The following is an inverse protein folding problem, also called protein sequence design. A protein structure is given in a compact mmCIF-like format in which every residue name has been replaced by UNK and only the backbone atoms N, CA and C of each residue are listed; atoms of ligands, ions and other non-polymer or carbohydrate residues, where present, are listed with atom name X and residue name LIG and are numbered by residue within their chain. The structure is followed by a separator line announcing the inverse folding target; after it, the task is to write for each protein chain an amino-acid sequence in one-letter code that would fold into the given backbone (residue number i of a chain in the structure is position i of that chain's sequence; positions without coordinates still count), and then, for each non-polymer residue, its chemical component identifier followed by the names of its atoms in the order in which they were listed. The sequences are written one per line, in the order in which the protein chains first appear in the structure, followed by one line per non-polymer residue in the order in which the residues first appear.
data_IF_597276254754
#
_entry.id   IF_597276254754
#
_cell.length_a   1.000
_cell.length_b   1.000
_cell.length_c   1.000
_cell.angle_alpha   90.00
_cell.angle_beta   90.00
_cell.angle_gamma   90.00
#
_symmetry.space_group_name_H-M   'P 1'
#
loop_
_entity.id
_entity.type
_entity.pdbx_description
1 polymer ?
#
# COMPACT_ATOMS: atom_id res chain seq x y z
N UNK A 1 -17.02 -1.05 -5.68
CA UNK A 1 -15.59 -0.17 -5.77
C UNK A 1 -14.74 -1.34 -6.10
N UNK A 2 -14.54 -2.59 -5.83
CA UNK A 2 -13.87 -3.40 -6.08
C UNK A 2 -13.80 -4.08 -7.58
N UNK A 3 -13.03 -3.26 -8.69
CA UNK A 3 -13.51 -3.97 -10.11
C UNK A 3 -11.99 -3.95 -10.62
N UNK A 4 -10.68 -3.25 -9.87
CA UNK A 4 -9.67 -3.30 -10.16
C UNK A 4 -8.93 -4.69 -10.34
N UNK A 5 -7.59 -5.05 -10.82
CA UNK A 5 -6.85 -5.98 -10.75
C UNK A 5 -7.25 -6.94 -9.50
N UNK A 6 -7.06 -8.27 -9.89
CA UNK A 6 -6.47 -9.43 -8.63
C UNK A 6 -5.79 -10.22 -9.11
N UNK A 7 -5.10 -11.09 -8.61
CA UNK A 7 -4.13 -12.00 -8.60
C UNK A 7 -4.49 -13.58 -8.04
N UNK A 8 -4.53 -14.23 -8.97
CA UNK A 8 -4.60 -15.72 -8.22
C UNK A 8 -3.45 -16.19 -7.04
N UNK A 9 -3.79 -17.09 -6.39
CA UNK A 9 -2.99 -17.45 -4.81
C UNK A 9 -1.79 -18.07 -5.38
N UNK A 10 -2.03 -18.93 -6.55
CA UNK A 10 -0.65 -19.67 -6.77
C UNK A 10 0.29 -18.27 -7.21
N UNK A 11 0.16 -17.84 -8.01
CA UNK A 11 1.19 -16.90 -8.87
C UNK A 11 1.89 -15.86 -7.36
N UNK A 12 0.99 -15.52 -6.44
CA UNK A 12 1.31 -14.77 -5.55
C UNK A 12 2.39 -15.60 -4.50
N UNK A 13 2.12 -17.04 -4.73
CA UNK A 13 3.02 -18.12 -3.64
C UNK A 13 3.99 -17.85 -4.46
N UNK A 14 4.49 -18.24 -5.92
CA UNK A 14 5.70 -18.14 -6.79
C UNK A 14 6.31 -17.14 -6.89
N UNK A 15 5.60 -16.20 -6.50
CA UNK A 15 6.04 -14.61 -6.66
C UNK A 15 6.83 -14.57 -5.16
N UNK A 16 6.43 -15.36 -4.45
CA UNK A 16 7.33 -14.98 -3.03
C UNK A 16 8.29 -15.83 -2.54
N UNK A 17 8.06 -17.08 -3.29
CA UNK A 17 9.46 -17.78 -3.22
C UNK A 17 10.41 -17.38 -4.55
N UNK A 18 10.10 -16.94 -5.33
CA UNK A 18 10.99 -15.97 -6.85
C UNK A 18 12.14 -15.30 -5.52
N UNK A 19 11.27 -14.13 -4.67
CA UNK A 19 11.96 -14.06 -4.12
C UNK A 19 12.56 -14.07 -2.57
N UNK A 20 12.67 -15.38 -2.90
CA UNK A 20 13.01 -16.11 -1.70
C UNK A 20 12.81 -15.55 0.04
N UNK A 21 11.58 -15.42 0.07
CA UNK A 21 10.58 -14.65 1.10
C UNK A 21 10.65 -15.69 1.98
N UNK A 22 10.60 -14.97 3.24
CA UNK A 22 10.07 -15.88 4.73
C UNK A 22 8.13 -15.79 4.82
N UNK A 23 7.39 -16.42 4.14
CA UNK A 23 5.87 -16.47 4.85
C UNK A 23 5.30 -17.30 5.63
N UNK A 24 4.51 -16.89 6.26
CA UNK A 24 3.25 -17.83 6.56
C UNK A 24 2.47 -18.15 6.19
N UNK A 25 1.43 -19.33 5.69
CA UNK A 25 0.09 -19.59 5.22
C UNK A 25 -0.86 -19.50 6.37
N UNK A 26 -2.02 -18.60 6.51
CA UNK A 26 -3.14 -18.65 7.19
C UNK A 26 -4.19 -19.01 6.74
N UNK A 27 -5.09 -19.49 7.05
CA UNK A 27 -6.44 -19.84 6.96
C UNK A 27 -7.81 -18.72 7.66
N UNK A 28 -6.72 -18.00 8.52
CA UNK A 28 -7.06 -16.90 8.82
C UNK A 28 -6.36 -15.26 9.29
N UNK A 29 -6.45 -14.85 8.11
CA UNK A 29 -5.35 -13.69 8.01
C UNK A 29 -5.86 -12.21 8.47
N UNK A 30 -7.12 -12.48 8.81
CA UNK A 30 -7.89 -11.25 9.23
C UNK A 30 -7.41 -11.45 11.09
N UNK A 31 -7.08 -12.46 11.40
CA UNK A 31 -7.15 -12.55 13.02
C UNK A 31 -5.52 -12.35 13.32
N UNK A 32 -4.43 -12.54 12.75
CA UNK A 32 -2.82 -12.24 12.35
C UNK A 32 -3.09 -10.94 12.23
N UNK A 33 -3.52 -10.07 11.41
CA UNK A 33 -3.62 -8.80 11.04
C UNK A 33 -3.83 -8.11 12.67
N UNK A 34 -5.58 -8.40 13.16
CA UNK A 34 -5.78 -7.71 14.19
C UNK A 34 -4.82 -7.92 15.70
N UNK A 35 -3.91 -9.64 15.61
CA UNK A 35 -3.03 -9.10 16.57
C UNK A 35 -1.77 -8.32 16.42
N UNK A 36 -1.21 -8.54 14.94
CA UNK A 36 -0.30 -7.84 14.71
C UNK A 36 -0.57 -5.64 14.85
N UNK A 37 -1.84 -5.84 14.44
CA UNK A 37 -2.33 -4.22 14.83
C UNK A 37 -2.03 -3.64 16.14
N UNK A 38 -3.04 -4.52 17.09
CA UNK A 38 -2.35 -4.67 18.32
C UNK A 38 -1.26 -4.24 19.35
N UNK A 39 -0.01 -4.88 18.66
CA UNK A 39 1.21 -5.03 18.73
C UNK A 39 1.64 -3.52 18.05
N UNK A 40 0.96 -2.69 17.62
CA UNK A 40 1.68 -1.51 16.92
C UNK A 40 2.23 -1.69 15.67
N UNK A 41 2.17 -2.85 14.91
CA UNK A 41 2.57 -2.97 13.84
C UNK A 41 1.74 -2.30 12.13
N UNK A 42 2.72 -1.58 11.88
CA UNK A 42 2.07 -0.95 10.07
C UNK A 42 1.68 -2.40 9.36
N UNK A 43 0.63 -2.68 8.88
CA UNK A 43 0.46 -3.63 8.00
C UNK A 43 0.12 -2.65 6.54
N UNK A 44 0.55 -3.65 5.41
CA UNK A 44 0.31 -3.72 4.40
C UNK A 44 -0.15 -4.89 4.01
N UNK A 45 -2.11 -4.44 3.54
CA UNK A 45 -3.25 -5.27 3.12
C UNK A 45 -3.67 -5.16 1.63
N UNK A 46 -3.00 -6.80 1.17
CA UNK A 46 -3.37 -6.66 -0.23
C UNK A 46 -4.23 -8.09 -0.14
N UNK A 47 -5.75 -7.39 -0.77
CA UNK A 47 -6.35 -8.56 -0.76
C UNK A 47 -7.37 -8.56 -1.92
N UNK A 48 -8.20 -9.29 -2.40
CA UNK A 48 -8.77 -9.51 -3.86
C UNK A 48 -8.71 -8.70 -4.87
N UNK A 49 -9.87 -7.96 -5.67
CA UNK A 49 -9.82 -6.75 -6.50
C UNK A 49 -9.66 -5.97 -5.53
N UNK A 50 -8.45 -4.97 -6.46
CA UNK A 50 -8.33 -3.88 -6.41
C UNK A 50 -9.59 -2.91 -6.32
N UNK A 51 -9.87 -1.53 -5.78
CA UNK A 51 -10.81 -0.83 -5.28
C UNK A 51 -10.40 0.32 -6.52
N UNK A 52 -11.54 1.05 -7.36
CA UNK A 52 -11.39 1.81 -8.47
C UNK A 52 -12.05 3.10 -7.65
N UNK A 53 -11.05 4.14 -7.69
CA UNK A 53 -11.18 5.46 -7.37
C UNK A 53 -9.95 5.79 -6.52
N UNK A 54 -10.44 7.51 -5.25
CA UNK A 54 -8.91 7.84 -5.25
C UNK A 54 -8.89 6.97 -3.49
N UNK A 55 -9.44 6.43 -3.24
CA UNK A 55 -9.37 5.82 -1.80
C UNK A 55 -9.52 5.09 -1.65
N UNK A 56 -8.64 4.21 -0.51
CA UNK A 56 -8.48 2.58 -0.33
C UNK A 56 -9.32 2.27 0.91
N UNK A 57 -9.78 0.92 0.12
CA UNK A 57 -11.23 0.78 1.28
C UNK A 57 -11.05 -0.31 1.75
N UNK A 58 -10.48 -0.95 1.95
CA UNK A 58 -9.75 -2.19 2.48
C UNK A 58 -8.96 -3.28 1.55
N UNK A 59 -8.92 -3.41 0.26
CA UNK A 59 -8.19 -4.46 -0.41
C UNK A 59 -6.82 -3.80 -1.11
N UNK A 60 -6.23 -2.31 -0.73
CA UNK A 60 -4.92 -2.19 -1.12
C UNK A 60 -4.49 -0.77 -0.49
N UNK A 61 -4.43 -1.17 0.76
CA UNK A 61 -4.42 -0.71 2.12
C UNK A 61 -3.28 -1.03 2.83
N UNK A 62 -2.86 0.48 3.58
CA UNK A 62 -2.10 0.04 5.00
C UNK A 62 -2.97 0.76 5.96
N UNK A 63 -3.19 -0.43 6.92
CA UNK A 63 -3.41 -0.13 8.14
C UNK A 63 -2.86 -0.48 9.54
N UNK A 64 -3.00 0.39 10.45
CA UNK A 64 -2.41 1.04 11.78
C UNK A 64 -2.96 0.55 13.00
N UNK A 65 -3.00 1.09 14.07
CA UNK A 65 -3.43 0.59 15.63
C UNK A 65 -4.12 2.53 15.71
N UNK A 66 -5.27 2.77 15.64
CA UNK A 66 -6.02 4.30 15.43
C UNK A 66 -5.98 4.72 16.98
N UNK A 67 -5.14 3.86 17.99
CA UNK A 67 -5.72 4.44 19.56
C UNK A 67 -4.57 4.91 19.88
N UNK A 68 -3.30 5.17 19.41
CA UNK A 68 -2.22 5.84 20.11
C UNK A 68 -1.60 6.71 18.63
N UNK A 69 -1.40 8.15 19.06
CA UNK A 69 -1.61 9.44 18.46
C UNK A 69 -0.19 9.51 17.64
N UNK A 70 0.89 8.42 18.10
CA UNK A 70 2.68 8.06 17.53
C UNK A 70 2.40 7.46 16.44
N UNK A 71 1.31 6.38 16.24
CA UNK A 71 0.51 5.59 14.94
C UNK A 71 0.64 6.70 13.67
N UNK A 72 -0.30 7.65 13.75
CA UNK A 72 -0.12 8.44 12.71
C UNK A 72 1.09 8.89 12.68
N UNK A 73 2.11 9.49 13.49
CA UNK A 73 3.03 10.00 12.83
C UNK A 73 4.17 9.15 12.21
N UNK A 74 4.46 7.36 12.55
CA UNK A 74 4.82 6.60 12.27
C UNK A 74 4.33 6.11 11.13
N UNK A 75 3.33 6.26 10.75
CA UNK A 75 2.85 5.44 9.05
C UNK A 75 2.68 6.95 8.43
N UNK A 76 3.19 8.01 8.66
CA UNK A 76 4.09 9.09 7.59
C UNK A 76 5.35 9.04 7.61
N UNK A 77 6.42 8.84 8.89
CA UNK A 77 7.22 8.40 8.45
C UNK A 77 7.80 7.24 7.41
N UNK A 78 7.08 5.84 7.87
CA UNK A 78 7.61 5.03 7.16
C UNK A 78 7.31 5.19 5.51
N UNK A 79 5.99 6.16 5.20
CA UNK A 79 5.21 5.59 4.08
C UNK A 79 4.67 7.03 3.41
N UNK A 80 3.96 7.99 4.40
CA UNK A 80 3.58 9.08 3.45
C UNK A 80 4.81 10.16 3.53
N UNK A 81 5.61 10.31 4.17
CA UNK A 81 6.24 11.60 4.66
C UNK A 81 5.64 13.06 3.74
N UNK A 82 4.60 13.49 4.49
CA UNK A 82 3.95 14.70 4.07
C UNK A 82 3.73 15.33 5.38
N UNK A 83 2.67 16.25 5.48
CA UNK A 83 2.66 17.20 6.81
C UNK A 83 1.85 16.43 7.21
N UNK A 84 2.57 16.99 8.72
CA UNK A 84 2.04 16.36 10.56
C UNK A 84 0.54 16.35 10.66
N UNK A 85 -0.05 17.00 10.07
CA UNK A 85 -1.44 17.45 10.32
C UNK A 85 -2.57 17.07 9.39
N UNK A 86 -1.82 16.48 8.09
CA UNK A 86 -2.66 15.76 7.41
C UNK A 86 -3.09 14.60 7.86
N UNK A 87 -4.67 14.33 8.13
CA UNK A 87 -5.52 13.33 8.33
C UNK A 87 -5.48 12.28 7.91
N UNK A 88 -5.59 11.40 8.43
CA UNK A 88 -5.64 9.90 8.07
C UNK A 88 -7.52 9.31 8.60
N UNK A 89 -7.80 8.33 7.77
CA UNK A 89 -9.36 7.95 7.53
C UNK A 89 -9.61 6.94 8.78
N UNK A 90 -10.75 6.55 9.50
CA UNK A 90 -10.47 5.42 10.00
C UNK A 90 -11.78 4.83 9.33
N UNK A 91 -11.31 3.59 9.41
CA UNK A 91 -12.06 2.54 9.06
C UNK A 91 -12.80 1.70 10.15
N UNK A 92 -14.41 1.89 10.24
CA UNK A 92 -15.06 1.49 11.16
C UNK A 92 -16.36 0.58 10.74
N UNK A 93 -16.39 -0.48 11.44
CA UNK A 93 -17.82 -1.34 11.82
C UNK A 93 -19.17 -0.52 11.53
N UNK A 94 -19.98 -1.17 10.33
CA UNK A 94 -20.86 -0.45 10.27
C UNK A 94 -21.94 0.04 10.98
N UNK A 95 -21.90 -1.37 11.94
CA UNK A 95 -22.88 -1.71 12.67
C UNK A 95 -22.28 -0.75 13.89
N UNK A 96 -21.61 -0.11 13.97
CA UNK A 96 -20.35 0.11 15.45
C UNK A 96 -20.84 1.67 14.60
N UNK A 97 -20.76 2.43 14.01
CA UNK A 97 -21.06 3.65 14.09
C UNK A 97 -21.01 4.79 14.91
N UNK A 98 -22.70 4.45 15.75
CA UNK A 98 -23.06 4.80 16.77
C UNK A 98 -22.11 5.23 17.52
N UNK A 99 -20.91 4.33 17.79
CA UNK A 99 -20.06 4.32 18.75
C UNK A 99 -19.18 5.74 18.76
N UNK A 100 -19.06 6.43 17.68
CA UNK A 100 -18.13 7.68 17.28
C UNK A 100 -19.35 8.66 16.96
N UNK A 101 -20.36 8.48 16.67
CA UNK A 101 -21.53 9.12 16.38
C UNK A 101 -22.93 8.74 16.64
N UNK A 102 -23.43 9.47 16.95
CA UNK A 102 -24.95 9.72 17.73
C UNK A 102 -25.48 8.81 16.74
N UNK A 103 -25.77 8.37 15.95
CA UNK A 103 -26.18 7.55 14.90
C UNK A 103 -25.34 6.53 13.94
N UNK A 104 -25.63 5.52 13.86
CA UNK A 104 -25.74 4.46 12.20
C UNK A 104 -25.73 4.78 11.34
N UNK A 105 -24.89 4.97 10.23
CA UNK A 105 -25.10 5.52 8.81
C UNK A 105 -24.03 5.19 7.87
N UNK A 106 -24.37 5.55 6.38
CA UNK A 106 -23.52 4.41 6.02
C UNK A 106 -22.68 5.60 4.96
N UNK A 107 -21.48 5.32 5.11
CA UNK A 107 -20.33 6.42 4.23
C UNK A 107 -19.46 5.30 3.71
N UNK A 108 -19.70 4.36 2.75
CA UNK A 108 -18.55 2.78 2.28
C UNK A 108 -17.37 3.72 1.98
N UNK A 109 -17.61 5.18 1.32
CA UNK A 109 -16.78 5.18 -0.07
C UNK A 109 -15.55 6.09 0.85
N UNK A 110 -15.47 6.83 2.19
CA UNK A 110 -14.61 7.95 2.96
C UNK A 110 -15.36 9.62 1.89
N UNK A 111 -16.43 9.47 1.66
CA UNK A 111 -17.17 10.68 1.17
C UNK A 111 -17.32 12.45 1.98
N UNK A 112 -17.20 12.06 2.92
CA UNK A 112 -17.91 13.06 4.11
C UNK A 112 -16.57 13.23 5.38
N UNK A 113 -16.52 14.32 5.13
CA UNK A 113 -15.95 14.80 6.65
C UNK A 113 -17.35 15.00 8.01
N UNK A 114 -17.22 14.00 9.01
CA UNK A 114 -17.97 14.05 9.92
C UNK A 114 -17.20 14.65 11.31
N UNK A 115 -18.05 15.26 12.16
CA UNK A 115 -17.61 15.34 13.53
C UNK A 115 -17.78 14.30 14.23
N UNK A 116 -16.38 13.84 15.36
CA UNK A 116 -17.00 12.74 16.29
C UNK A 116 -17.59 13.45 17.09
N UNK A 117 -18.46 12.39 18.18
CA UNK A 117 -19.34 13.12 18.69
C UNK A 117 -19.11 12.35 20.17
N UNK A 118 -18.87 11.04 19.91
CA UNK A 118 -18.03 10.02 21.34
C UNK A 118 -16.97 9.66 20.87
N UNK A 119 -15.98 9.15 22.40
CA UNK A 119 -14.96 8.50 21.74
C UNK A 119 -14.10 8.62 21.21
N UNK A 120 -13.38 10.07 20.66
CA UNK A 120 -12.88 10.71 19.07
C UNK A 120 -11.34 10.03 20.44
N UNK A 121 -10.71 10.26 21.39
CA UNK A 121 -9.78 9.71 22.74
C UNK A 121 -9.61 7.98 22.08
N UNK A 122 -10.85 7.40 21.52
CA UNK A 122 -10.12 6.27 21.37
C UNK A 122 -9.35 5.76 20.16
N UNK A 123 -9.37 6.80 19.50
CA UNK A 123 -9.01 6.83 18.06
C UNK A 123 -7.81 8.58 17.26
N UNK A 124 -7.20 8.42 18.21
CA UNK A 124 -6.62 9.62 18.09
C UNK A 124 -5.48 9.84 17.03
N UNK A 125 -5.18 8.71 16.34
CA UNK A 125 -4.32 8.78 14.73
C UNK A 125 -5.16 9.07 13.75
N UNK A 126 -6.76 8.92 14.00
CA UNK A 126 -7.24 9.37 12.70
C UNK A 126 -8.18 10.24 12.75
N UNK A 127 -8.19 11.08 14.12
CA UNK A 127 -8.82 12.01 13.98
C UNK A 127 -7.89 13.57 13.73
N UNK A 128 -8.78 14.59 12.77
CA UNK A 128 -8.54 15.82 12.27
C UNK A 128 -8.21 16.48 13.61
N UNK A 129 -7.38 17.54 13.65
CA UNK A 129 -6.97 18.40 14.98
C UNK A 129 -8.48 19.83 14.90
N UNK A 130 -9.42 19.44 14.08
CA UNK A 130 -11.06 20.54 14.06
C UNK A 130 -12.15 19.11 14.64
N UNK A 131 -11.62 18.12 15.47
CA UNK A 131 -12.18 16.95 16.12
C UNK A 131 -13.08 16.29 14.52
N UNK A 132 -12.75 16.32 13.46
CA UNK A 132 -13.25 15.86 12.55
C UNK A 132 -12.57 14.20 12.25
N UNK A 133 -13.85 13.76 11.36
CA UNK A 133 -12.72 12.28 10.39
C UNK A 133 -13.13 12.20 9.42
N UNK A 134 -12.81 11.41 8.60
CA UNK A 134 -13.56 10.77 7.13
C UNK A 134 -13.30 9.69 7.19
N UNK A 135 -14.71 9.21 7.91
CA UNK A 135 -14.90 7.45 8.34
C UNK A 135 -15.01 6.51 6.73
N UNK A 136 -14.76 5.67 6.82
CA UNK A 136 -15.67 4.52 6.16
C UNK A 136 -16.28 3.61 6.56
N UNK A 137 -17.55 3.72 7.02
CA UNK A 137 -18.14 1.95 7.23
C UNK A 137 -17.95 0.84 6.61
N UNK A 138 -17.94 -0.07 7.35
CA UNK A 138 -17.32 -1.56 6.81
C UNK A 138 -18.02 -2.51 6.91
N UNK A 139 -19.13 -3.04 6.10
CA UNK A 139 -19.57 -3.84 6.40
C UNK A 139 -19.32 -5.23 5.53
N UNK A 140 -20.25 -6.20 6.14
CA UNK A 140 -19.53 -7.81 5.82
C UNK A 140 -19.58 -8.45 4.44
N UNK A 141 -20.76 -7.38 3.66
CA UNK A 141 -21.78 -8.18 2.23
C UNK A 141 -20.24 -7.57 1.40
N UNK A 142 -19.94 -6.05 1.70
CA UNK A 142 -19.04 -5.70 0.71
C UNK A 142 -18.13 -5.94 0.54
N UNK A 143 -17.07 -6.17 1.93
CA UNK A 143 -15.65 -6.61 2.11
C UNK A 143 -15.62 -7.44 3.30
N UNK A 144 -15.95 -8.90 3.14
CA UNK A 144 -16.13 -9.52 4.07
C UNK A 144 -14.72 -9.86 5.31
N UNK A 145 -13.40 -9.87 4.65
CA UNK A 145 -11.73 -10.10 4.81
C UNK A 145 -11.54 -8.72 5.58
N UNK A 146 -11.97 -7.62 4.91
CA UNK A 146 -11.64 -6.22 5.47
C UNK A 146 -12.88 -6.15 7.08
N UNK A 147 -13.93 -6.07 6.89
CA UNK A 147 -14.81 -6.03 8.16
C UNK A 147 -14.17 -7.28 9.22
N UNK A 148 -13.82 -8.88 9.14
CA UNK A 148 -13.37 -9.30 9.93
C UNK A 148 -11.52 -8.78 10.40
N UNK A 149 -11.27 -8.35 9.68
CA UNK A 149 -9.89 -7.79 10.58
C UNK A 149 -10.53 -6.98 11.61
N UNK A 150 -11.35 -5.72 11.14
CA UNK A 150 -11.75 -4.60 12.19
C UNK A 150 -12.65 -5.11 13.33
N UNK A 151 -13.77 -6.23 13.09
CA UNK A 151 -14.28 -7.07 14.16
C UNK A 151 -13.13 -7.86 15.01
N UNK A 152 -11.74 -8.35 14.25
CA UNK A 152 -11.12 -9.46 15.91
C UNK A 152 -10.19 -8.45 16.12
N UNK A 153 -10.03 -7.01 15.43
CA UNK A 153 -9.21 -5.98 16.64
C UNK A 153 -10.33 -5.28 17.09
N UNK A 154 -11.81 -5.32 17.07
CA UNK A 154 -12.52 -4.53 17.57
C UNK A 154 -12.59 -5.57 19.21
N UNK A 155 -12.68 -6.93 19.35
CA UNK A 155 -12.77 -8.29 20.43
C UNK A 155 -11.25 -7.87 20.90
N UNK A 156 -10.58 -7.68 20.25
CA UNK A 156 -8.87 -7.64 20.90
C UNK A 156 -9.01 -6.38 21.85
N UNK A 157 -9.50 -5.01 21.42
CA UNK A 157 -8.91 -3.96 22.43
C UNK A 157 -10.02 -3.01 22.12
N UNK A 158 -11.64 -3.43 22.45
CA UNK A 158 -12.56 -2.60 22.40
C UNK A 158 -13.04 -1.25 21.63
N UNK A 159 -11.98 -1.14 20.17
CA UNK A 159 -12.43 -0.42 19.64
C UNK A 159 -12.77 -0.72 18.39
N UNK A 160 -13.60 -0.34 17.72
CA UNK A 160 -14.58 -0.84 15.72
C UNK A 160 -14.14 0.07 15.17
N UNK A 161 -12.55 0.09 14.79
CA UNK A 161 -12.04 1.11 14.36
C UNK A 161 -10.40 0.58 13.86
N UNK A 162 -9.99 1.09 12.37
CA UNK A 162 -8.60 1.15 11.92
C UNK A 162 -8.30 2.13 11.61
N UNK A 163 -6.94 2.86 11.55
CA UNK A 163 -6.12 3.52 10.79
C UNK A 163 -6.33 2.69 9.22
N UNK A 164 -6.91 3.95 7.97
CA UNK A 164 -7.00 3.66 6.75
C UNK A 164 -5.95 4.17 6.06
N UNK A 165 -5.11 3.79 5.59
CA UNK A 165 -5.04 4.47 4.03
C UNK A 165 -4.44 4.06 2.91
N UNK A 166 -4.43 4.58 1.61
CA UNK A 166 -3.76 3.80 0.40
C UNK A 166 -2.17 3.33 0.30
N UNK A 167 -2.34 2.24 -0.31
CA UNK A 167 -1.02 1.73 -0.19
C UNK A 167 -0.45 2.25 -1.33
N UNK A 168 0.75 3.15 -1.19
CA UNK A 168 1.48 3.69 -1.70
C UNK A 168 2.45 5.10 -0.71
N UNK A 169 3.63 5.12 -1.49
CA UNK A 169 4.57 6.42 -0.87
C UNK A 169 3.89 7.51 -1.35
N UNK A 170 4.26 8.74 -0.83
CA UNK A 170 4.29 9.84 -1.10
C UNK A 170 4.10 10.21 -2.73
N UNK A 171 3.26 10.93 -3.46
CA UNK A 171 3.65 11.32 -4.95
C UNK A 171 3.67 9.81 -5.46
N UNK A 172 3.19 9.04 -5.39
CA UNK A 172 2.84 8.00 -6.38
C UNK A 172 1.42 7.11 -5.64
N UNK A 173 0.82 6.77 -7.02
CA UNK A 173 -0.92 5.84 -7.30
C UNK A 173 -0.27 4.76 -6.58
N UNK A 174 -1.27 4.49 -6.00
CA UNK A 174 -1.85 3.17 -4.95
C UNK A 174 -1.60 1.88 -6.16
N UNK A 175 -0.83 1.08 -5.25
CA UNK A 175 -0.51 -0.07 -5.74
C UNK A 175 -1.44 -0.89 -6.08
N UNK A 176 -1.43 -1.36 -7.23
CA UNK A 176 -1.89 -2.85 -8.22
C UNK A 176 -1.51 -4.23 -8.06
N UNK A 177 0.19 -4.50 -7.41
CA UNK A 177 0.56 -5.32 -7.84
C UNK A 177 1.09 -5.90 -6.88
N UNK A 178 1.01 -7.17 -6.87
CA UNK A 178 2.23 -8.00 -5.78
C UNK A 178 2.92 -7.40 -5.44
N UNK A 179 3.43 -7.53 -6.54
CA UNK A 179 5.27 -7.09 -6.40
C UNK A 179 5.64 -5.91 -5.74
N UNK A 180 4.74 -4.51 -6.19
CA UNK A 180 4.50 -3.28 -5.83
C UNK A 180 4.62 -3.60 -4.16
N UNK A 181 3.58 -4.08 -3.63
CA UNK A 181 3.47 -4.63 -1.99
C UNK A 181 4.46 -5.17 -1.66
N UNK A 182 5.58 -6.17 -1.99
CA UNK A 182 6.94 -6.85 -1.74
C UNK A 182 7.66 -5.45 -1.69
N UNK A 183 8.05 -4.68 -2.79
CA UNK A 183 8.76 -3.25 -2.71
C UNK A 183 8.50 -2.37 -1.41
N UNK A 184 7.16 -1.94 -1.43
CA UNK A 184 7.14 -1.54 0.11
C UNK A 184 8.04 -2.09 1.15
N UNK A 185 7.00 -3.24 1.51
CA UNK A 185 7.61 -4.09 2.46
C UNK A 185 9.32 -3.75 2.55
N UNK A 186 10.31 -4.71 1.50
CA UNK A 186 11.87 -4.28 1.02
C UNK A 186 12.40 -2.57 1.94
N UNK A 187 11.48 -1.29 1.67
CA UNK A 187 11.79 -0.24 1.21
C UNK A 187 11.85 -0.15 3.00
N UNK A 188 11.04 -0.97 3.86
CA UNK A 188 10.60 -0.58 5.41
C UNK A 188 9.66 0.52 5.48
N UNK A 189 8.28 0.58 4.13
CA UNK A 189 7.82 1.13 4.62
C UNK A 189 6.25 0.53 5.15
N UNK A 190 6.18 -0.66 5.14
CA UNK A 190 5.31 -1.40 6.40
C UNK A 190 6.67 -2.15 7.15
N UNK A 191 5.74 -2.71 8.27
CA UNK A 191 6.16 -3.68 9.19
C UNK A 191 6.08 -5.42 8.91
N UNK A 192 4.89 -5.71 8.36
CA UNK A 192 4.42 -7.02 7.46
C UNK A 192 3.27 -6.88 6.62
N UNK A 193 3.29 -7.71 5.86
CA UNK A 193 2.97 -7.45 4.17
C UNK A 193 1.65 -9.08 4.11
N UNK A 194 0.66 -8.62 4.72
CA UNK A 194 -0.53 -9.39 4.42
C UNK A 194 -0.83 -9.76 3.17
N UNK A 195 -0.95 -10.43 2.28
CA UNK A 195 -1.11 -10.54 0.78
C UNK A 195 -1.88 -11.84 0.72
N UNK A 196 -3.67 -12.24 0.38
CA UNK A 196 -3.79 -12.97 0.37
C UNK A 196 -4.16 -13.64 1.81
N UNK A 197 -4.01 -15.41 2.08
CA UNK A 197 -3.45 -16.11 2.66
C UNK A 197 -1.90 -15.83 3.33
N UNK A 198 -1.22 -15.08 3.21
CA UNK A 198 0.20 -15.24 3.04
C UNK A 198 0.97 -14.35 3.99
N UNK A 199 1.32 -14.35 5.09
CA UNK A 199 1.79 -13.42 6.19
C UNK A 199 3.13 -12.72 5.82
N UNK A 200 3.63 -11.97 5.19
CA UNK A 200 5.27 -11.86 4.92
C UNK A 200 6.15 -11.08 5.93
N UNK A 201 7.07 -11.92 6.09
CA UNK A 201 7.76 -10.68 6.81
C UNK A 201 8.87 -10.16 6.49
N UNK A 202 9.90 -9.07 6.82
CA UNK A 202 10.59 -8.31 6.26
C UNK A 202 11.91 -8.85 6.89
N UNK A 203 12.81 -9.82 5.87
CA UNK A 203 14.35 -10.34 5.66
C UNK A 203 15.29 -9.24 5.59
N UNK A 204 16.10 -8.61 6.48
CA UNK A 204 17.17 -7.84 6.72
C UNK A 204 18.32 -8.22 5.94
N UNK A 205 18.34 -9.52 5.26
CA UNK A 205 19.65 -9.66 4.68
C UNK A 205 18.82 -10.11 2.99
N UNK A 206 18.15 -9.81 2.73
CA UNK A 206 17.19 -9.60 1.68
C UNK A 206 17.07 -8.52 1.23
N UNK A 207 17.32 -7.36 1.73
CA UNK A 207 17.21 -6.01 1.22
C UNK A 207 18.12 -5.75 0.49
N UNK A 208 19.20 -6.55 0.83
CA UNK A 208 20.22 -5.57 0.00
C UNK A 208 20.22 -6.53 -1.45
N UNK A 209 20.12 -7.67 -1.80
CA UNK A 209 19.79 -8.37 -3.24
C UNK A 209 18.61 -7.71 -3.75
N UNK A 210 17.50 -7.66 -3.05
CA UNK A 210 16.49 -6.93 -3.93
C UNK A 210 16.79 -5.78 -4.20
N UNK A 211 17.69 -4.93 -3.86
CA UNK A 211 17.94 -3.59 -4.48
C UNK A 211 18.77 -3.96 -5.94
N UNK A 212 19.45 -5.46 -5.92
CA UNK A 212 20.37 -5.57 -6.87
C UNK A 212 19.22 -6.30 -7.95
N UNK A 213 18.56 -7.18 -7.64
CA UNK A 213 17.06 -7.52 -8.15
C UNK A 213 16.55 -6.38 -8.72
N UNK A 214 15.70 -5.47 -8.29
CA UNK A 214 15.17 -4.38 -8.73
C UNK A 214 15.88 -3.10 -9.64
N UNK A 215 17.46 -3.02 -9.25
CA UNK A 215 18.01 -2.43 -10.10
C UNK A 215 18.03 -3.64 -11.77
N UNK A 216 18.41 -4.94 -11.82
CA UNK A 216 18.79 -5.43 -12.98
C UNK A 216 17.20 -5.77 -13.40
N UNK A 217 15.71 -5.80 -13.44
CA UNK A 217 14.99 -5.77 -13.76
C UNK A 217 14.60 -4.35 -14.24
N UNK A 218 14.67 -3.40 -14.08
CA UNK A 218 14.71 -1.97 -13.84
C UNK A 218 15.56 -1.50 -15.30
N UNK A 219 16.77 -2.24 -15.29
CA UNK A 219 17.25 -1.69 -16.51
C UNK A 219 17.11 -2.56 -17.56
N UNK A 220 16.51 -3.91 -17.47
CA UNK A 220 15.53 -4.77 -18.41
C UNK A 220 14.29 -4.17 -19.02
N UNK A 221 13.87 -3.77 -18.28
CA UNK A 221 12.69 -2.28 -18.48
C UNK A 221 13.07 -1.14 -19.06
N UNK A 222 14.06 -0.47 -19.08
CA UNK A 222 14.61 0.63 -19.29
C UNK A 222 15.26 -0.29 -21.01
N UNK A 223 15.94 -1.44 -21.06
CA UNK A 223 16.42 -1.82 -22.64
C UNK A 223 15.72 -2.39 -23.32
N UNK A 224 14.28 -2.72 -22.63
CA UNK A 224 13.09 -3.00 -23.55
C UNK A 224 12.35 -1.52 -24.29
N UNK A 225 12.73 -0.60 -23.45
CA UNK A 225 12.26 0.66 -23.23
C UNK A 225 13.01 1.31 -24.87
N UNK A 226 13.81 1.06 -24.35
CA UNK A 226 14.90 1.89 -25.43
C UNK A 226 14.76 1.02 -26.99
N UNK A 227 14.67 -0.40 -26.61
CA UNK A 227 14.38 -1.25 -27.86
C UNK A 227 13.21 -0.52 -28.45
N UNK A 228 12.07 -0.54 -28.35
CA UNK A 228 10.40 0.30 -28.54
C UNK A 228 10.98 1.66 -29.05
N UNK A 229 11.45 2.15 -28.13
CA UNK A 229 11.56 3.77 -29.25
C UNK A 229 12.78 3.84 -30.13
N UNK A 230 13.67 2.36 -30.04
CA UNK A 230 14.44 2.84 -31.54
C UNK A 230 13.39 1.72 -32.41
N UNK A 231 12.92 1.10 -32.58
CA UNK A 231 12.20 0.76 -33.43
C UNK A 231 10.71 1.62 -33.94
N UNK A 232 10.69 2.70 -33.45
CA UNK A 232 9.42 3.70 -33.60
C UNK A 232 10.67 5.02 -34.13
N UNK A 233 11.99 4.91 -33.60
CA UNK A 233 12.74 5.88 -34.15
C UNK A 233 12.74 5.50 -36.17
N UNK A 234 12.74 4.46 -36.42
CA UNK A 234 12.77 4.14 -37.58
C UNK A 234 11.62 5.07 -38.82
N UNK A 235 10.35 5.30 -38.06
CA UNK A 235 9.32 6.28 -38.45
C UNK A 235 9.26 7.12 -38.01
N UNK A 236 10.31 8.48 -37.31
CA UNK A 236 9.99 9.68 -37.30
C UNK A 236 11.01 10.68 -36.58
N UNK A 237 11.36 11.69 -37.34
CA UNK A 237 12.33 12.56 -37.15
C UNK A 237 12.23 13.06 -35.79
N UNK A 238 11.01 13.62 -34.90
CA UNK A 238 11.46 14.36 -33.77
C UNK A 238 11.82 13.68 -32.64
N UNK A 239 12.35 12.18 -32.55
CA UNK A 239 12.53 10.96 -31.82
C UNK A 239 14.43 11.77 -31.15
N UNK A 240 14.61 12.66 -31.99
CA UNK A 240 16.31 12.74 -31.71
C UNK A 240 16.18 13.64 -29.72
N UNK A 241 15.10 14.64 -30.20
CA UNK A 241 15.44 15.49 -28.79
C UNK A 241 14.62 14.15 -27.52
N UNK A 242 14.32 13.75 -27.56
CA UNK A 242 13.89 12.80 -26.25
C UNK A 242 14.82 11.56 -25.96
N UNK A 243 16.11 11.21 -27.50
CA UNK A 243 17.02 10.79 -26.62
C UNK A 243 18.20 11.27 -26.23
N UNK A 244 18.03 12.29 -26.31
CA UNK A 244 19.33 13.60 -26.16
C UNK A 244 19.18 13.65 -24.26
N UNK A 245 17.11 14.19 -24.30
CA UNK A 245 16.97 13.78 -22.58
C UNK A 245 17.20 12.56 -21.91
N UNK A 246 17.28 11.27 -22.61
CA UNK A 246 16.99 10.05 -21.90
C UNK A 246 18.66 9.60 -21.95
N UNK A 247 19.87 9.99 -22.74
CA UNK A 247 21.47 10.18 -22.15
C UNK A 247 21.72 11.22 -21.34
N UNK A 248 21.02 12.01 -21.21
CA UNK A 248 21.41 13.33 -19.85
C UNK A 248 21.03 12.63 -18.59
N UNK A 249 19.83 11.94 -18.54
CA UNK A 249 19.05 11.49 -17.59
C UNK A 249 20.29 10.30 -17.34
N UNK A 250 20.33 9.42 -17.59
CA UNK A 250 21.08 8.18 -17.85
C UNK A 250 22.90 8.59 -17.30
N UNK A 251 23.44 9.80 -17.88
CA UNK A 251 24.38 10.23 -17.27
C UNK A 251 23.85 10.93 -15.51
N UNK A 252 23.20 11.78 -15.49
CA UNK A 252 23.15 11.75 -13.96
C UNK A 252 22.78 11.22 -13.02
N UNK A 253 22.01 9.75 -13.41
CA UNK A 253 22.44 8.71 -12.45
C UNK A 253 23.31 7.66 -12.43
N UNK A 254 24.66 7.64 -13.07
CA UNK A 254 24.93 7.66 -13.27
C UNK A 254 25.54 5.40 -13.64
N UNK A 255 24.62 5.64 -14.96
CA UNK A 255 24.28 4.08 -15.00
C UNK A 255 25.23 4.27 -16.19
N UNK A 256 25.98 3.78 -15.75
CA UNK A 256 27.32 3.20 -16.48
C UNK A 256 27.33 1.70 -17.33
N UNK A 257 26.14 1.09 -17.31
CA UNK A 257 25.86 -0.06 -17.97
C UNK A 257 26.01 -0.38 -19.76
N UNK A 258 24.88 0.87 -20.04
CA UNK A 258 24.79 1.02 -21.36
C UNK A 258 25.62 0.86 -22.32
N UNK A 259 26.87 1.01 -22.47
CA UNK A 259 27.96 1.63 -22.81
C UNK A 259 28.63 0.48 -23.42
N UNK A 260 28.81 -0.78 -22.51
CA UNK A 260 29.69 -2.31 -22.99
C UNK A 260 28.59 -3.13 -23.79
N UNK A 261 27.19 -3.65 -24.23
CA UNK A 261 26.74 -4.45 -24.61
C UNK A 261 25.67 -3.61 -26.16
N UNK A 262 26.04 -2.20 -26.29
CA UNK A 262 25.45 -2.09 -27.44
C UNK A 262 26.23 -1.38 -28.61
N UNK A 263 26.67 -2.41 -29.39
CA UNK A 263 27.30 -1.75 -31.05
C UNK A 263 26.33 -0.67 -31.49
N UNK A 264 25.55 -0.06 -30.73
CA UNK A 264 24.80 0.93 -31.42
C UNK A 264 25.84 2.34 -31.51
N UNK A 265 26.65 2.73 -32.74
CA UNK A 265 26.89 3.17 -33.59
C UNK A 265 25.82 4.41 -33.56
N UNK A 266 25.84 5.71 -33.13
CA UNK A 266 24.65 6.63 -33.33
C UNK A 266 25.36 7.54 -34.68
#
# INVERSE_FOLDING_TARGET
PYLGASFNKNDIEKLLLDYNLKFDKSKTPWVNCAKLLKKGKVIGWFQGKAELGPRSLGARSVLADPRKAINKARVNQLLKKRDWFMPYAPSILEDKMNFFFNKNFKTPYMSFALKIKNNSNLIPAAVHVDDTCRPQSVNKQTNSKFYKVIKEFYKLTGVPALLNTSFNRHGIATISTPRQAIDHLFNGCIDVLIIDDFIVYPNKKLKKNHKKILSEKYYLFIENLINLLTAVKKRDKDFKKIIINSDTFLKKYNIKFLKNNTNLKI
#
